data_IF_030344147372
#
_entry.id   IF_030344147372
#
_cell.length_a   1.000
_cell.length_b   1.000
_cell.length_c   1.000
_cell.angle_alpha   90.00
_cell.angle_beta   90.00
_cell.angle_gamma   90.00
#
_symmetry.space_group_name_H-M   'P 1'
#
loop_
_entity.id
_entity.type
_entity.pdbx_description
1 polymer ?
#
# COMPACT_ATOMS: atom_id res chain seq x y z
N UNK A 1 -38.68 22.37 -13.42
CA UNK A 1 -39.90 21.72 -14.73
C UNK A 1 -39.94 20.32 -13.85
N UNK A 2 -41.07 19.90 -13.38
CA UNK A 2 -41.51 18.28 -13.34
C UNK A 2 -42.14 17.75 -14.25
N UNK A 3 -41.39 16.19 -14.85
CA UNK A 3 -41.27 15.54 -15.59
C UNK A 3 -41.56 14.20 -15.93
N UNK A 4 -42.46 13.66 -16.78
CA UNK A 4 -42.60 12.14 -16.21
C UNK A 4 -41.33 11.18 -17.05
N UNK A 5 -41.01 10.58 -16.10
CA UNK A 5 -40.17 9.19 -16.91
C UNK A 5 -40.44 8.45 -17.66
N UNK A 6 -39.69 8.68 -18.87
CA UNK A 6 -40.21 8.25 -20.59
C UNK A 6 -40.38 6.47 -19.60
N UNK A 7 -39.59 5.54 -18.49
CA UNK A 7 -39.12 4.29 -18.06
C UNK A 7 -39.75 4.19 -17.41
N UNK A 8 -40.62 4.86 -16.10
CA UNK A 8 -40.71 4.07 -14.92
C UNK A 8 -42.76 5.17 -14.75
N UNK A 9 -42.30 5.97 -15.57
CA UNK A 9 -43.77 6.82 -15.64
C UNK A 9 -43.68 7.63 -14.48
N UNK A 10 -42.82 8.13 -13.18
CA UNK A 10 -42.53 8.45 -11.89
C UNK A 10 -42.09 9.78 -12.33
N UNK A 11 -43.14 11.19 -11.71
CA UNK A 11 -42.52 12.57 -11.69
C UNK A 11 -41.53 12.86 -10.86
N UNK A 12 -40.21 13.55 -11.64
CA UNK A 12 -39.15 13.71 -11.03
C UNK A 12 -38.87 15.51 -11.72
N UNK A 13 -37.95 15.88 -10.68
CA UNK A 13 -37.31 17.22 -10.82
C UNK A 13 -36.74 17.34 -11.72
N UNK A 14 -36.62 18.03 -12.95
CA UNK A 14 -35.42 17.46 -14.26
C UNK A 14 -35.05 19.04 -14.50
N UNK A 15 -33.80 19.06 -15.20
CA UNK A 15 -33.28 20.36 -15.42
C UNK A 15 -33.38 19.36 -17.53
N UNK A 16 -33.43 20.92 -18.05
CA UNK A 16 -34.07 20.70 -19.33
C UNK A 16 -33.86 19.78 -19.90
N UNK A 17 -32.82 18.65 -20.07
CA UNK A 17 -32.21 17.84 -20.98
C UNK A 17 -32.64 16.25 -20.41
N UNK A 18 -32.78 16.13 -19.87
CA UNK A 18 -33.04 14.86 -18.69
C UNK A 18 -34.90 14.17 -19.13
N UNK A 19 -34.72 12.90 -19.65
CA UNK A 19 -35.99 12.63 -19.96
C UNK A 19 -36.26 11.00 -18.65
N UNK A 20 -35.19 10.51 -17.39
CA UNK A 20 -35.55 9.94 -17.07
C UNK A 20 -35.16 10.16 -15.60
N UNK A 21 -36.02 10.31 -14.79
CA UNK A 21 -35.72 10.12 -13.38
C UNK A 21 -34.28 9.35 -12.85
N UNK A 22 -33.60 9.53 -12.09
CA UNK A 22 -32.29 9.71 -11.17
C UNK A 22 -31.97 8.39 -10.92
N UNK A 23 -32.97 7.10 -10.58
CA UNK A 23 -33.00 5.66 -10.59
C UNK A 23 -32.67 5.24 -12.30
N UNK A 24 -33.77 5.79 -12.78
CA UNK A 24 -33.51 4.72 -14.36
C UNK A 24 -32.59 5.13 -14.72
N UNK A 25 -32.42 6.27 -15.19
CA UNK A 25 -30.88 6.93 -15.69
C UNK A 25 -30.13 6.17 -15.62
N UNK A 26 -29.60 5.62 -14.29
CA UNK A 26 -28.45 4.99 -13.17
C UNK A 26 -28.96 3.71 -14.09
N UNK A 27 -29.69 3.36 -14.18
CA UNK A 27 -29.82 1.73 -14.51
C UNK A 27 -29.81 1.41 -16.13
N UNK A 28 -30.18 2.07 -17.47
CA UNK A 28 -29.89 2.42 -18.52
C UNK A 28 -28.23 2.46 -18.97
N UNK A 29 -27.84 3.46 -18.44
CA UNK A 29 -26.55 3.36 -18.63
C UNK A 29 -25.37 2.27 -18.33
N UNK A 30 -26.42 1.08 -17.53
CA UNK A 30 -25.07 0.01 -17.06
C UNK A 30 -25.56 -1.19 -18.09
N UNK A 31 -24.54 -1.65 -19.04
CA UNK A 31 -24.80 -3.09 -20.00
C UNK A 31 -24.51 -4.38 -18.80
N UNK A 32 -24.70 -5.53 -19.25
CA UNK A 32 -24.72 -6.93 -18.52
C UNK A 32 -23.01 -6.94 -18.87
N UNK A 33 -22.25 -7.70 -17.91
CA UNK A 33 -21.11 -8.16 -18.03
C UNK A 33 -21.16 -9.54 -18.71
N UNK A 34 -20.26 -9.46 -19.72
CA UNK A 34 -20.03 -10.49 -21.12
C UNK A 34 -20.18 -11.82 -20.17
N UNK A 35 -19.55 -11.98 -19.06
CA UNK A 35 -18.95 -13.35 -18.75
C UNK A 35 -19.73 -13.83 -17.51
N UNK A 36 -21.09 -12.89 -17.08
CA UNK A 36 -21.45 -13.46 -15.53
C UNK A 36 -23.38 -12.47 -15.55
N UNK A 37 -23.42 -11.40 -16.46
CA UNK A 37 -24.30 -11.07 -16.88
C UNK A 37 -24.95 -9.69 -15.83
N UNK A 38 -23.97 -9.96 -14.66
CA UNK A 38 -24.12 -8.58 -14.09
C UNK A 38 -24.09 -6.71 -14.26
N UNK A 39 -24.92 -6.32 -14.07
CA UNK A 39 -24.84 -5.11 -14.39
C UNK A 39 -23.62 -4.21 -14.16
N UNK A 40 -23.01 -3.20 -15.35
CA UNK A 40 -21.71 -3.23 -14.77
C UNK A 40 -21.88 -1.33 -15.50
N UNK A 41 -20.81 -0.47 -15.15
CA UNK A 41 -20.57 0.39 -15.74
C UNK A 41 -20.55 0.55 -17.29
N UNK A 42 -21.00 1.67 -18.36
CA UNK A 42 -20.62 1.19 -19.92
C UNK A 42 -19.36 1.22 -20.10
N UNK A 43 -18.39 1.70 -19.29
CA UNK A 43 -16.87 1.98 -19.14
C UNK A 43 -15.77 0.91 -18.85
N UNK A 44 -16.70 0.04 -17.95
CA UNK A 44 -16.44 -1.01 -17.53
C UNK A 44 -16.27 -1.95 -18.51
N UNK A 45 -15.40 -3.27 -18.86
CA UNK A 45 -15.52 -4.22 -19.72
C UNK A 45 -16.21 -5.42 -18.77
N UNK A 46 -15.61 -5.93 -17.59
CA UNK A 46 -15.93 -6.33 -17.32
C UNK A 46 -16.59 -6.18 -15.70
N UNK A 47 -17.34 -7.13 -15.02
CA UNK A 47 -17.42 -6.53 -13.30
C UNK A 47 -16.06 -6.91 -12.77
N UNK A 48 -16.14 -6.35 -11.54
CA UNK A 48 -14.93 -6.42 -10.64
C UNK A 48 -14.49 -7.81 -10.31
N UNK A 49 -15.67 -8.88 -9.91
CA UNK A 49 -15.27 -10.20 -9.88
C UNK A 49 -14.90 -10.88 -10.88
N UNK A 50 -15.47 -10.82 -12.07
CA UNK A 50 -15.20 -11.52 -13.33
C UNK A 50 -13.65 -10.71 -13.85
N UNK A 51 -13.42 -9.74 -13.78
CA UNK A 51 -11.97 -8.45 -14.19
C UNK A 51 -11.04 -9.47 -13.69
N UNK A 52 -11.16 -9.97 -11.95
CA UNK A 52 -10.33 -9.95 -11.45
C UNK A 52 -9.67 -9.17 -10.16
N UNK A 53 -10.22 -7.79 -10.76
CA UNK A 53 -9.97 -6.43 -9.71
C UNK A 53 -10.06 -6.54 -7.92
N UNK A 54 -10.86 -7.53 -7.86
CA UNK A 54 -11.88 -7.72 -6.34
C UNK A 54 -11.03 -9.11 -6.06
N UNK A 55 -9.76 -9.96 -6.79
CA UNK A 55 -9.01 -10.90 -6.20
C UNK A 55 -8.61 -9.99 -5.12
N UNK A 56 -8.61 -10.51 -3.79
CA UNK A 56 -7.72 -9.98 -2.87
C UNK A 56 -6.44 -10.48 -3.27
N UNK A 57 -5.44 -9.77 -2.97
CA UNK A 57 -4.11 -10.01 -3.53
C UNK A 57 -3.37 -11.12 -2.48
N UNK A 58 -3.02 -12.08 -2.70
CA UNK A 58 -2.42 -13.06 -1.50
C UNK A 58 -1.13 -12.61 -0.88
N UNK A 59 -0.80 -12.59 0.26
CA UNK A 59 0.18 -12.50 0.93
C UNK A 59 1.50 -12.42 0.93
N UNK A 60 2.05 -12.01 0.25
CA UNK A 60 3.64 -12.09 -1.05
C UNK A 60 3.47 -11.84 -1.73
N UNK A 61 2.29 -10.82 -2.10
CA UNK A 61 2.63 -10.26 -3.85
C UNK A 61 3.20 -8.83 -3.77
N UNK A 62 4.18 -9.26 -4.64
CA UNK A 62 5.08 -7.99 -4.91
C UNK A 62 4.45 -6.51 -5.96
N UNK A 63 4.63 -5.52 -5.26
CA UNK A 63 3.95 -4.40 -6.26
C UNK A 63 5.63 -3.23 -5.89
N UNK A 64 5.57 -2.66 -7.01
CA UNK A 64 7.25 -1.66 -7.12
C UNK A 64 6.42 -0.23 -7.16
N UNK A 65 6.70 0.80 -6.28
CA UNK A 65 5.98 1.98 -6.29
C UNK A 65 6.88 2.89 -7.27
N UNK A 66 6.28 4.51 -7.23
CA UNK A 66 6.28 5.30 -8.05
C UNK A 66 8.18 5.71 -7.99
N UNK A 67 8.46 5.57 -7.26
CA UNK A 67 9.95 5.61 -6.38
C UNK A 67 11.28 4.44 -6.67
N UNK A 68 10.41 3.14 -7.44
CA UNK A 68 11.67 2.04 -7.50
C UNK A 68 11.48 1.39 -6.74
N UNK A 69 10.93 1.27 -5.00
CA UNK A 69 10.78 0.44 -4.44
C UNK A 69 9.81 -1.03 -4.18
N UNK A 70 10.85 -1.99 -4.29
CA UNK A 70 9.53 -3.64 -4.38
C UNK A 70 8.78 -3.15 -2.61
N UNK A 71 7.53 -3.34 -2.67
CA UNK A 71 7.22 -3.69 -1.93
C UNK A 71 5.89 -5.19 -1.81
N UNK A 72 6.03 -5.47 -0.53
CA UNK A 72 5.40 -7.13 -0.11
C UNK A 72 3.83 -6.83 0.74
N UNK A 73 2.89 -7.16 0.38
CA UNK A 73 2.02 -7.46 -0.11
C UNK A 73 1.86 -8.43 1.85
N UNK A 74 2.00 -7.45 3.07
CA UNK A 74 1.82 -8.36 4.45
C UNK A 74 1.17 -7.35 5.37
N UNK A 75 -0.22 -7.96 5.82
CA UNK A 75 -1.29 -7.21 6.39
C UNK A 75 -0.57 -6.99 8.12
N UNK A 76 -0.07 -8.13 8.66
CA UNK A 76 0.01 -8.45 9.82
C UNK A 76 1.12 -7.75 10.23
N UNK A 77 2.48 -6.74 9.59
CA UNK A 77 3.51 -6.64 9.68
C UNK A 77 3.36 -5.19 10.56
N UNK A 78 4.75 -5.29 11.34
CA UNK A 78 4.21 -3.65 12.63
C UNK A 78 4.10 -2.65 11.90
N UNK A 79 5.05 -2.82 10.67
CA UNK A 79 6.11 -1.33 9.37
C UNK A 79 4.81 -1.78 8.38
N UNK A 80 3.74 -2.25 8.20
CA UNK A 80 2.77 -2.35 7.08
C UNK A 80 1.94 -0.82 6.89
N UNK A 81 2.18 -0.41 5.93
CA UNK A 81 1.95 0.99 5.36
C UNK A 81 1.06 0.32 4.73
N UNK A 82 -0.54 1.06 4.52
CA UNK A 82 -1.79 0.06 3.58
C UNK A 82 -1.52 -1.32 3.49
N UNK A 83 -1.20 -2.14 4.33
CA UNK A 83 -1.56 -3.55 4.23
C UNK A 83 0.18 -3.67 3.14
N UNK A 84 1.15 -2.96 2.87
CA UNK A 84 2.59 -2.89 2.64
C UNK A 84 3.57 -2.90 2.83
N UNK A 85 4.43 -3.99 2.98
CA UNK A 85 5.84 -3.24 3.53
C UNK A 85 6.96 -2.96 2.97
N UNK A 86 8.04 -2.84 2.75
CA UNK A 86 9.00 -2.81 1.99
C UNK A 86 9.93 -4.12 1.78
N UNK A 87 10.25 -4.60 0.75
CA UNK A 87 10.80 -5.50 0.81
C UNK A 87 11.99 -5.86 1.18
N UNK A 88 13.25 -4.63 0.96
CA UNK A 88 14.40 -4.76 1.71
C UNK A 88 14.20 -4.71 3.54
N UNK A 89 12.78 -4.71 4.03
CA UNK A 89 12.49 -4.54 5.52
C UNK A 89 12.69 -5.97 5.97
N UNK A 90 11.73 -6.85 5.33
CA UNK A 90 11.82 -7.92 5.21
C UNK A 90 12.96 -9.02 5.22
N UNK A 91 13.89 -8.54 4.33
CA UNK A 91 14.96 -9.50 3.92
C UNK A 91 16.21 -8.80 5.21
N UNK A 92 16.01 -7.64 5.66
CA UNK A 92 16.54 -7.29 6.80
C UNK A 92 16.32 -8.15 8.01
N UNK A 93 15.11 -8.02 8.25
CA UNK A 93 14.59 -8.54 9.15
C UNK A 93 14.75 -10.17 9.37
N UNK A 94 14.80 -10.72 8.10
CA UNK A 94 14.86 -12.50 8.38
C UNK A 94 16.54 -12.49 8.25
N UNK A 95 17.34 -11.61 8.40
CA UNK A 95 19.18 -11.66 8.48
C UNK A 95 19.24 -11.64 10.03
N UNK A 96 18.47 -10.80 10.47
CA UNK A 96 18.79 -10.44 12.04
C UNK A 96 17.77 -11.22 12.81
N UNK A 97 17.00 -12.33 12.35
CA UNK A 97 16.01 -12.89 13.18
C UNK A 97 14.75 -12.14 14.31
N UNK A 98 14.89 -10.76 13.65
CA UNK A 98 13.38 -10.12 14.69
C UNK A 98 13.08 -8.88 13.88
N UNK A 99 11.89 -8.37 13.90
CA UNK A 99 11.94 -6.87 13.62
C UNK A 99 12.38 -5.58 14.20
N UNK A 100 13.01 -4.88 13.00
CA UNK A 100 14.04 -4.10 13.02
C UNK A 100 12.66 -2.67 14.12
N UNK A 101 13.47 -2.20 14.61
CA UNK A 101 13.06 -1.09 15.75
C UNK A 101 12.91 0.36 14.83
N UNK A 102 12.27 1.17 15.87
CA UNK A 102 11.59 2.00 15.70
C UNK A 102 12.89 3.30 14.92
N UNK A 103 13.66 3.01 14.97
CA UNK A 103 15.00 3.88 14.99
C UNK A 103 15.83 3.75 13.87
N UNK A 104 15.77 2.44 13.59
CA UNK A 104 16.55 1.61 12.70
C UNK A 104 15.78 1.71 10.86
N UNK A 105 16.92 2.28 9.48
CA UNK A 105 16.45 2.22 8.46
C UNK A 105 17.46 0.93 7.98
N UNK A 106 16.74 0.72 6.79
CA UNK A 106 17.72 -0.18 5.91
C UNK A 106 18.36 1.37 4.35
N UNK A 107 19.82 1.00 4.01
CA UNK A 107 20.76 1.81 2.83
C UNK A 107 20.83 1.08 1.97
N UNK A 108 20.33 1.23 0.81
CA UNK A 108 21.01 0.18 -0.28
C UNK A 108 22.12 0.80 -0.88
N UNK A 109 23.49 -0.14 -0.44
CA UNK A 109 25.14 0.55 -0.80
C UNK A 109 25.19 0.98 -2.17
N UNK A 110 24.73 0.80 -2.94
CA UNK A 110 24.47 0.45 -4.61
C UNK A 110 23.37 2.01 -5.00
N UNK A 111 23.17 2.57 -4.11
CA UNK A 111 21.82 3.29 -4.15
C UNK A 111 20.47 2.64 -4.92
N UNK A 112 20.72 1.50 -5.66
CA UNK A 112 19.52 1.01 -6.24
C UNK A 112 18.46 0.23 -5.87
N UNK A 113 17.36 1.03 -5.49
CA UNK A 113 15.95 0.72 -4.41
C UNK A 113 15.33 -0.77 -4.70
N UNK A 114 15.51 -1.44 -5.64
CA UNK A 114 14.94 -2.39 -6.21
C UNK A 114 15.84 -3.94 -5.68
N UNK A 115 17.31 -3.26 -5.50
CA UNK A 115 18.47 -4.57 -5.81
C UNK A 115 18.46 -4.83 -3.65
N UNK A 116 17.78 -5.71 -3.39
CA UNK A 116 17.39 -6.28 -2.33
C UNK A 116 18.13 -7.43 -1.68
N UNK A 117 19.03 -7.47 -2.56
CA UNK A 117 19.99 -8.80 -2.33
C UNK A 117 20.86 -8.07 -0.76
N UNK A 118 21.16 -9.55 0.28
CA UNK A 118 21.44 -8.95 1.51
C UNK A 118 22.38 -8.59 1.74
N UNK A 119 23.36 -8.40 0.68
CA UNK A 119 24.90 -8.02 0.56
C UNK A 119 25.07 -6.10 0.21
N UNK A 120 23.90 -6.22 -0.66
CA UNK A 120 23.68 -4.62 -0.93
C UNK A 120 22.92 -3.68 0.21
N UNK A 121 22.34 -4.61 1.02
CA UNK A 121 21.86 -3.90 2.14
C UNK A 121 22.49 -3.58 3.75
N UNK A 122 22.29 -2.30 4.13
CA UNK A 122 23.45 -2.25 5.44
C UNK A 122 21.92 -1.56 6.55
N UNK A 123 22.29 -2.22 7.66
CA UNK A 123 21.13 -1.42 8.54
C UNK A 123 21.88 0.32 8.96
N UNK A 124 21.29 0.84 9.29
CA UNK A 124 21.24 2.26 9.59
C UNK A 124 20.67 2.28 10.90
N UNK A 125 21.06 2.78 11.95
CA UNK A 125 20.11 3.58 13.23
C UNK A 125 20.40 5.04 13.01
N UNK A 126 18.94 5.72 13.17
CA UNK A 126 19.08 7.29 13.06
C UNK A 126 20.11 7.83 13.98
N UNK A 127 20.39 8.66 13.57
CA UNK A 127 21.20 10.07 14.49
C UNK A 127 20.29 10.58 16.09
N UNK A 128 20.73 10.19 17.02
CA UNK A 128 19.71 11.69 18.14
C UNK A 128 19.53 12.94 17.53
N UNK A 129 18.40 13.37 18.06
CA UNK A 129 18.17 15.00 17.70
C UNK A 129 19.72 15.76 17.79
N UNK A 130 19.68 16.54 16.94
CA UNK A 130 20.71 17.98 17.22
C UNK A 130 20.98 18.13 18.35
N UNK A 131 21.96 18.52 19.31
CA UNK A 131 22.05 19.25 20.39
C UNK A 131 21.54 18.73 21.54
N UNK A 132 21.88 17.03 21.69
CA UNK A 132 22.03 16.21 22.72
C UNK A 132 22.92 16.92 23.93
N UNK A 133 22.51 16.83 25.32
CA UNK A 133 23.36 17.48 26.50
C UNK A 133 24.60 16.02 26.63
N UNK A 134 25.60 16.22 26.77
CA UNK A 134 26.36 15.18 26.98
C UNK A 134 25.85 13.68 27.85
N UNK A 135 25.22 13.94 29.18
CA UNK A 135 24.89 13.17 29.77
C UNK A 135 23.82 11.79 28.75
N UNK A 136 22.76 12.74 28.17
CA UNK A 136 21.84 12.21 27.08
C UNK A 136 22.63 11.24 26.15
N UNK A 137 23.78 11.69 25.71
CA UNK A 137 24.71 11.20 24.89
C UNK A 137 25.32 9.75 25.09
N UNK A 138 25.74 9.94 26.61
CA UNK A 138 26.60 8.54 26.91
C UNK A 138 25.59 7.60 27.25
N UNK A 139 24.24 8.04 27.62
CA UNK A 139 23.28 6.79 28.26
C UNK A 139 22.88 6.29 26.69
N UNK A 140 22.15 7.43 25.83
CA UNK A 140 22.44 6.66 24.35
C UNK A 140 23.54 5.52 23.94
N UNK A 141 25.18 6.56 23.75
CA UNK A 141 25.96 5.00 23.18
C UNK A 141 26.20 3.94 24.52
N UNK A 142 25.49 4.05 25.63
CA UNK A 142 25.20 2.88 25.93
C UNK A 142 24.50 1.94 25.72
N UNK A 143 23.24 2.51 25.55
CA UNK A 143 21.92 1.37 25.08
C UNK A 143 22.50 1.10 23.13
N UNK A 144 23.16 2.00 22.63
CA UNK A 144 23.40 1.67 21.26
C UNK A 144 24.80 0.42 21.57
N UNK A 145 25.58 0.11 22.24
CA UNK A 145 26.34 -0.81 22.73
C UNK A 145 25.67 -1.85 23.55
N UNK A 146 24.29 -1.80 24.02
CA UNK A 146 23.51 -3.19 24.69
C UNK A 146 23.02 -3.76 23.58
N UNK A 147 22.61 -3.02 22.57
CA UNK A 147 21.83 -3.71 21.64
C UNK A 147 22.64 -4.02 20.38
N UNK A 148 23.31 -3.45 20.42
CA UNK A 148 24.80 -3.87 18.88
C UNK A 148 26.00 -4.35 18.98
N UNK A 149 26.36 -4.05 20.46
CA UNK A 149 27.85 -4.35 20.88
C UNK A 149 28.83 -5.65 20.61
N UNK A 150 27.50 -6.68 20.97
CA UNK A 150 27.94 -8.36 21.30
C UNK A 150 28.31 -8.77 19.86
N UNK A 151 27.53 -8.66 18.51
CA UNK A 151 28.05 -8.34 17.29
C UNK A 151 28.22 -8.03 16.04
N UNK A 152 29.51 -7.72 16.15
CA UNK A 152 29.91 -7.23 15.24
C UNK A 152 30.04 -7.24 13.52
N UNK A 153 29.87 -8.50 13.48
CA UNK A 153 29.06 -9.61 12.03
C UNK A 153 28.05 -9.36 11.71
N UNK A 154 27.14 -8.94 12.34
CA UNK A 154 25.71 -8.94 12.10
C UNK A 154 25.10 -7.55 11.33
N UNK A 155 26.20 -6.71 10.86
CA UNK A 155 25.32 -5.88 10.53
C UNK A 155 26.39 -5.32 9.31
#
# INVERSE_FOLDING_TARGET
MKKKCIKCHRIFVASSRHKLCPSCRGQIYKKPCPNCGKLIQPKSFLCGKCDGTHRRKKDGSIYNDRKGYALILSRDHPRASNRYVFEHILVMEKKLGRHLLPNENIHHKNGVKNDNRIENLELWVRPQPTGVRAKDAIMWAKEILKTYGNDENQY
#
